data_IF_378876405109
#
_entry.id   IF_378876405109
#
_cell.length_a   1.000
_cell.length_b   1.000
_cell.length_c   1.000
_cell.angle_alpha   90.00
_cell.angle_beta   90.00
_cell.angle_gamma   90.00
#
_symmetry.space_group_name_H-M   'P 1'
#
loop_
_entity.id
_entity.type
_entity.pdbx_description
1 polymer ?
#
# COMPACT_ATOMS: atom_id res chain seq x y z
N UNK A 1 61.21 -6.35 -37.65
CA UNK A 1 61.79 -7.27 -39.12
C UNK A 1 60.49 -7.92 -39.79
N UNK A 2 59.81 -7.19 -40.66
CA UNK A 2 59.15 -7.53 -42.38
C UNK A 2 58.08 -8.05 -41.90
N UNK A 3 57.06 -8.39 -42.16
CA UNK A 3 55.97 -8.25 -43.51
C UNK A 3 55.88 -9.48 -43.96
N UNK A 4 54.25 -9.60 -44.41
CA UNK A 4 53.66 -9.12 -45.50
C UNK A 4 52.30 -10.12 -45.16
N UNK A 5 51.17 -9.28 -45.58
CA UNK A 5 50.10 -8.54 -46.23
C UNK A 5 50.37 -9.46 -47.79
N UNK A 6 48.72 -10.24 -47.74
CA UNK A 6 47.90 -10.08 -49.17
C UNK A 6 46.67 -10.35 -48.68
N UNK A 7 45.72 -9.40 -48.82
CA UNK A 7 44.65 -8.42 -50.45
C UNK A 7 43.87 -9.39 -51.37
N UNK A 8 43.31 -8.67 -51.48
CA UNK A 8 41.74 -9.21 -52.58
C UNK A 8 40.14 -8.99 -51.98
N UNK A 9 39.59 -7.99 -51.99
CA UNK A 9 39.74 -6.96 -52.98
C UNK A 9 39.14 -7.36 -54.06
N UNK A 10 37.90 -7.01 -54.79
CA UNK A 10 37.70 -5.58 -55.49
C UNK A 10 35.77 -5.17 -56.26
N UNK A 11 35.39 -4.86 -55.89
CA UNK A 11 33.97 -3.91 -56.74
C UNK A 11 32.91 -4.59 -57.66
N UNK A 12 32.24 -4.06 -58.23
CA UNK A 12 31.30 -2.71 -58.14
C UNK A 12 29.82 -2.71 -58.57
N UNK A 13 29.09 -1.75 -57.87
CA UNK A 13 28.28 -0.70 -58.00
C UNK A 13 27.78 -0.21 -59.51
N UNK A 14 26.79 0.32 -59.25
CA UNK A 14 25.97 1.69 -60.01
C UNK A 14 24.38 1.65 -60.00
N UNK A 15 24.15 2.49 -58.58
CA UNK A 15 23.38 3.83 -59.18
C UNK A 15 22.26 3.91 -60.25
N UNK A 16 21.05 4.44 -59.80
CA UNK A 16 20.60 5.90 -60.24
C UNK A 16 19.91 6.56 -59.47
N UNK A 17 19.65 7.56 -59.10
CA UNK A 17 18.88 8.68 -58.90
C UNK A 17 18.18 9.20 -60.71
N UNK A 18 16.75 9.82 -60.47
CA UNK A 18 16.85 11.19 -61.44
C UNK A 18 14.89 11.35 -60.75
N UNK A 19 15.57 13.08 -60.31
CA UNK A 19 14.20 13.61 -60.25
C UNK A 19 13.12 14.06 -61.27
N UNK A 20 12.16 14.70 -61.33
CA UNK A 20 11.90 15.99 -61.27
C UNK A 20 10.05 16.34 -61.60
N UNK A 21 9.63 17.33 -60.67
CA UNK A 21 9.14 18.61 -60.67
C UNK A 21 7.46 18.40 -61.59
N UNK A 22 6.39 18.74 -61.25
CA UNK A 22 6.23 20.14 -60.55
C UNK A 22 4.38 20.33 -60.63
N UNK A 23 3.40 20.64 -59.88
CA UNK A 23 3.55 22.43 -60.51
C UNK A 23 2.45 22.53 -58.75
N UNK A 24 2.70 24.30 -58.71
CA UNK A 24 1.70 25.11 -57.69
C UNK A 24 0.29 25.11 -56.96
N UNK A 25 0.68 26.12 -56.40
CA UNK A 25 -0.49 26.33 -55.23
C UNK A 25 -1.53 27.35 -55.68
N UNK A 26 -2.73 27.78 -54.98
CA UNK A 26 -2.46 29.10 -54.16
C UNK A 26 -3.76 28.64 -53.29
N UNK A 27 -3.33 28.96 -52.01
CA UNK A 27 -4.24 29.77 -50.77
C UNK A 27 -5.17 30.84 -51.71
N UNK A 28 -6.86 30.90 -50.54
CA UNK A 28 -7.34 31.98 -50.36
C UNK A 28 -8.45 31.51 -49.21
N UNK A 29 -8.51 32.80 -48.13
CA UNK A 29 -9.92 32.60 -47.04
C UNK A 29 -10.40 33.39 -48.05
N UNK A 30 -11.52 32.74 -47.97
CA UNK A 30 -12.96 34.15 -47.26
C UNK A 30 -14.25 33.00 -46.20
N UNK A 31 -14.34 34.06 -45.37
CA UNK A 31 -15.56 34.41 -44.17
C UNK A 31 -16.84 33.92 -44.64
N UNK A 32 -17.77 32.86 -44.59
CA UNK A 32 -19.10 33.91 -44.68
C UNK A 32 -20.12 33.38 -43.19
N UNK A 33 -19.98 33.97 -42.48
CA UNK A 33 -20.98 33.93 -41.33
C UNK A 33 -22.29 33.48 -41.78
N UNK A 34 -23.23 32.48 -40.81
CA UNK A 34 -24.40 32.46 -40.56
C UNK A 34 -25.10 31.91 -39.31
N UNK A 35 -25.43 32.48 -38.05
CA UNK A 35 -26.24 32.20 -37.00
C UNK A 35 -26.92 31.26 -36.65
N UNK A 36 -26.96 30.42 -35.72
CA UNK A 36 -28.30 29.92 -35.12
C UNK A 36 -29.48 28.89 -35.49
N UNK A 37 -29.95 27.81 -35.40
CA UNK A 37 -30.15 27.41 -34.11
C UNK A 37 -30.73 26.62 -33.84
N UNK A 38 -30.28 25.93 -32.12
CA UNK A 38 -31.27 24.70 -31.40
C UNK A 38 -31.12 22.97 -32.11
N UNK A 39 -30.67 22.38 -30.74
CA UNK A 39 -31.36 20.68 -30.17
C UNK A 39 -30.51 19.63 -31.33
N UNK A 40 -29.81 19.27 -31.05
CA UNK A 40 -30.14 18.29 -29.16
C UNK A 40 -29.21 17.55 -28.74
N UNK A 41 -28.83 17.32 -27.64
CA UNK A 41 -27.53 16.41 -27.21
C UNK A 41 -28.13 15.22 -27.39
N UNK A 42 -27.11 13.67 -27.80
CA UNK A 42 -27.41 12.46 -27.98
C UNK A 42 -26.37 12.40 -26.33
N UNK A 43 -26.72 11.56 -25.43
CA UNK A 43 -25.88 11.02 -23.99
C UNK A 43 -25.05 9.92 -23.89
N UNK A 44 -23.83 10.36 -24.04
CA UNK A 44 -23.10 8.90 -23.62
C UNK A 44 -22.95 8.61 -21.79
N UNK A 45 -23.61 7.58 -21.24
CA UNK A 45 -24.01 7.83 -19.98
C UNK A 45 -22.44 7.72 -19.20
N UNK A 46 -22.49 8.52 -18.21
CA UNK A 46 -21.61 8.41 -16.57
C UNK A 46 -22.25 8.07 -15.48
N UNK A 47 -22.68 6.98 -15.02
CA UNK A 47 -22.87 6.66 -13.59
C UNK A 47 -22.38 7.76 -13.03
N UNK A 48 -22.56 9.13 -12.39
CA UNK A 48 -22.47 9.67 -11.59
C UNK A 48 -23.31 9.93 -10.61
N UNK A 49 -22.75 9.58 -9.42
CA UNK A 49 -24.21 10.26 -8.35
C UNK A 49 -24.43 11.59 -8.62
N UNK A 50 -25.48 11.95 -9.25
CA UNK A 50 -26.04 13.75 -8.97
C UNK A 50 -25.60 13.70 -7.77
N UNK A 51 -24.39 14.66 -7.47
CA UNK A 51 -24.58 15.58 -5.63
C UNK A 51 -25.66 16.87 -6.27
N UNK A 52 -26.36 16.50 -5.32
CA UNK A 52 -27.52 17.68 -5.43
C UNK A 52 -27.16 19.36 -5.66
N UNK A 53 -27.49 19.69 -6.99
CA UNK A 53 -27.35 21.32 -7.49
C UNK A 53 -27.73 22.04 -6.39
N UNK A 54 -27.04 22.81 -5.96
CA UNK A 54 -26.57 23.95 -4.79
C UNK A 54 -28.15 24.39 -4.50
N UNK A 55 -28.35 24.56 -3.31
CA UNK A 55 -29.65 25.51 -2.53
C UNK A 55 -30.64 25.78 -3.27
N UNK A 56 -30.81 26.20 -4.81
CA UNK A 56 -31.91 26.10 -4.95
C UNK A 56 -32.54 24.93 -5.57
N UNK A 57 -32.06 23.69 -5.82
CA UNK A 57 -32.75 22.55 -6.45
C UNK A 57 -33.25 21.85 -5.54
N UNK A 58 -32.89 21.81 -3.70
CA UNK A 58 -33.24 21.49 -2.67
C UNK A 58 -35.34 22.48 -2.34
N UNK A 59 -34.66 23.60 -2.47
CA UNK A 59 -35.88 24.61 -2.47
C UNK A 59 -37.21 24.37 -3.01
N UNK A 60 -36.83 23.88 -4.72
CA UNK A 60 -37.44 23.68 -5.32
C UNK A 60 -38.45 22.38 -5.33
N UNK A 61 -37.89 21.16 -4.69
CA UNK A 61 -38.36 20.02 -4.06
C UNK A 61 -39.25 20.19 -3.11
N UNK A 62 -38.71 21.14 -2.16
CA UNK A 62 -38.98 21.45 -0.51
C UNK A 62 -40.67 22.03 -0.94
N UNK A 63 -40.88 23.23 -1.77
CA UNK A 63 -41.89 24.02 -2.46
C UNK A 63 -43.11 22.47 -2.73
N UNK A 64 -42.48 21.88 -3.81
CA UNK A 64 -43.39 20.85 -4.15
C UNK A 64 -44.12 19.84 -3.29
N UNK A 65 -43.64 20.07 -1.92
CA UNK A 65 -44.01 19.17 -1.05
C UNK A 65 -44.77 20.05 0.65
N UNK A 66 -45.03 20.65 -0.19
CA UNK A 66 -45.79 21.69 1.13
C UNK A 66 -45.61 21.60 2.77
N UNK A 67 -44.11 21.03 2.74
CA UNK A 67 -43.91 20.92 3.90
C UNK A 67 -43.68 22.74 4.55
N UNK A 68 -43.91 23.07 5.24
CA UNK A 68 -43.74 24.54 6.34
C UNK A 68 -41.96 24.41 6.52
N UNK A 69 -40.95 25.10 6.29
CA UNK A 69 -39.91 25.11 6.55
C UNK A 69 -39.10 26.01 7.17
N UNK A 70 -38.41 26.31 8.05
CA UNK A 70 -37.81 27.54 8.71
C UNK A 70 -36.62 27.69 8.72
N UNK A 71 -35.46 28.40 9.02
CA UNK A 71 -34.50 28.34 8.75
C UNK A 71 -33.39 28.49 10.42
N UNK A 72 -32.95 27.56 10.40
CA UNK A 72 -32.39 28.06 12.15
C UNK A 72 -31.19 27.68 11.89
N UNK A 73 -30.11 28.94 12.25
CA UNK A 73 -28.72 28.82 12.38
C UNK A 73 -28.21 28.48 10.94
N UNK A 74 -28.56 28.97 9.70
CA UNK A 74 -28.20 28.84 8.61
C UNK A 74 -28.58 27.48 7.83
N UNK A 75 -29.54 26.70 8.65
CA UNK A 75 -29.81 25.35 7.68
C UNK A 75 -31.52 25.20 7.95
N UNK A 76 -31.71 25.03 6.78
CA UNK A 76 -33.39 24.43 6.57
C UNK A 76 -33.67 23.33 7.36
N UNK A 77 -35.02 23.60 7.98
CA UNK A 77 -35.34 22.27 8.60
C UNK A 77 -37.24 22.21 8.66
N UNK A 78 -37.61 21.04 8.75
CA UNK A 78 -39.14 21.29 8.63
C UNK A 78 -39.28 21.57 10.40
N UNK A 79 -40.89 22.95 10.00
CA UNK A 79 -41.28 22.78 11.50
C UNK A 79 -41.65 21.73 11.82
N UNK A 80 -41.64 21.70 13.29
CA UNK A 80 -42.01 20.24 14.15
C UNK A 80 -40.31 19.64 14.24
N UNK A 81 -39.97 19.78 13.63
CA UNK A 81 -38.39 18.89 13.95
C UNK A 81 -37.33 19.36 14.88
N UNK A 82 -37.26 18.45 16.02
CA UNK A 82 -36.44 18.80 17.07
C UNK A 82 -35.47 18.36 16.75
N UNK A 83 -34.36 18.95 16.36
CA UNK A 83 -32.75 18.63 16.00
C UNK A 83 -32.54 17.80 17.56
N UNK A 84 -32.14 16.63 17.85
CA UNK A 84 -31.18 16.05 18.66
C UNK A 84 -30.01 16.44 18.77
N UNK A 85 -29.18 17.79 19.21
CA UNK A 85 -27.54 17.61 19.53
C UNK A 85 -27.21 16.71 19.74
N UNK A 86 -26.23 15.87 19.36
CA UNK A 86 -25.44 15.34 19.34
C UNK A 86 -24.32 16.10 19.84
N UNK A 87 -24.08 15.82 21.19
CA UNK A 87 -22.71 16.27 21.74
C UNK A 87 -22.06 14.99 21.84
N UNK A 88 -20.50 15.35 21.32
CA UNK A 88 -19.47 14.10 21.43
C UNK A 88 -19.90 13.77 23.23
N UNK A 89 -19.33 12.30 23.23
CA UNK A 89 -19.55 12.06 24.27
C UNK A 89 -17.83 12.52 25.04
N UNK A 90 -17.65 12.62 26.17
CA UNK A 90 -16.41 13.26 27.07
C UNK A 90 -15.45 12.45 27.37
N UNK A 91 -15.99 10.91 27.13
CA UNK A 91 -14.95 9.87 27.25
C UNK A 91 -15.76 9.23 26.53
N UNK A 92 -14.85 9.17 25.11
CA UNK A 92 -14.96 8.06 24.06
C UNK A 92 -14.02 6.68 24.54
N UNK A 93 -14.78 5.49 25.23
CA UNK A 93 -14.23 4.18 25.41
C UNK A 93 -14.43 3.60 24.02
N UNK A 94 -14.00 3.56 23.02
CA UNK A 94 -13.91 2.69 21.79
C UNK A 94 -13.68 1.52 21.93
N UNK A 95 -12.63 0.82 22.63
CA UNK A 95 -12.69 -0.22 22.66
C UNK A 95 -13.84 -1.10 23.72
N UNK A 96 -14.50 -0.06 24.54
CA UNK A 96 -15.70 -1.13 25.71
C UNK A 96 -16.96 -0.90 24.41
N UNK A 97 -17.02 -0.04 23.32
CA UNK A 97 -17.90 -0.01 22.55
C UNK A 97 -17.85 -0.74 21.49
N UNK A 98 -16.19 -1.36 20.55
CA UNK A 98 -15.98 -2.17 19.98
C UNK A 98 -16.35 -4.08 20.44
N UNK A 99 -16.03 -3.93 21.60
CA UNK A 99 -16.60 -5.07 22.43
C UNK A 99 -18.01 -5.75 22.31
N UNK A 100 -18.61 -4.04 23.02
CA UNK A 100 -20.10 -4.37 23.09
C UNK A 100 -20.78 -4.60 21.68
N UNK A 101 -19.82 -4.32 20.88
CA UNK A 101 -20.58 -4.27 19.29
C UNK A 101 -20.28 -5.74 18.45
N UNK A 102 -19.07 -6.43 19.20
CA UNK A 102 -18.89 -7.86 18.67
C UNK A 102 -18.48 -8.73 19.59
N UNK A 103 -19.01 -9.87 19.44
CA UNK A 103 -19.01 -10.99 20.66
C UNK A 103 -18.14 -11.22 20.49
N UNK A 104 -17.02 -11.76 18.81
CA UNK A 104 -15.60 -12.20 18.65
C UNK A 104 -14.32 -11.22 18.91
N UNK A 105 -15.05 -10.18 19.41
CA UNK A 105 -13.68 -9.01 19.21
C UNK A 105 -12.09 -9.61 19.60
N UNK A 106 -12.16 -10.46 20.60
CA UNK A 106 -10.55 -10.68 21.23
C UNK A 106 -10.15 -11.79 19.82
N UNK A 107 -10.90 -12.97 19.38
CA UNK A 107 -10.38 -13.60 18.34
C UNK A 107 -9.94 -13.07 17.20
N UNK A 108 -11.14 -11.93 16.36
CA UNK A 108 -10.88 -11.13 15.26
C UNK A 108 -9.48 -10.13 15.62
N UNK A 109 -9.59 -9.82 16.52
CA UNK A 109 -8.12 -8.73 16.81
C UNK A 109 -6.99 -9.41 17.05
N UNK A 110 -7.29 -10.48 17.17
CA UNK A 110 -5.46 -11.95 17.58
C UNK A 110 -5.62 -11.95 16.18
N UNK A 111 -6.53 -12.75 15.12
CA UNK A 111 -6.52 -12.58 13.81
C UNK A 111 -5.76 -11.49 12.76
N UNK A 112 -6.37 -10.47 13.15
CA UNK A 112 -6.20 -9.12 12.65
C UNK A 112 -4.57 -8.61 13.23
N UNK A 113 -4.35 -9.03 14.39
CA UNK A 113 -2.88 -8.42 14.12
C UNK A 113 -1.36 -9.92 14.46
N UNK A 114 -1.92 -10.98 14.01
CA UNK A 114 -1.24 -12.09 14.46
C UNK A 114 -0.11 -12.15 13.76
N UNK A 115 -0.03 -10.97 12.60
CA UNK A 115 1.05 -11.08 11.41
C UNK A 115 2.31 -10.15 11.97
N UNK A 116 1.77 -8.74 12.32
CA UNK A 116 2.04 -8.61 13.47
C UNK A 116 2.49 -8.67 15.02
N UNK A 117 2.41 -9.20 15.67
CA UNK A 117 2.69 -10.16 16.18
C UNK A 117 3.63 -10.42 16.37
N UNK A 118 3.63 -11.74 15.42
CA UNK A 118 4.97 -12.49 15.02
C UNK A 118 6.50 -11.68 14.49
N UNK A 119 5.72 -10.63 13.66
CA UNK A 119 6.97 -9.73 13.14
C UNK A 119 7.98 -9.28 14.73
N UNK A 120 7.08 -8.48 15.72
CA UNK A 120 7.39 -8.23 16.65
C UNK A 120 8.45 -9.44 17.69
N UNK A 121 7.54 -10.54 17.76
CA UNK A 121 8.04 -11.57 18.20
C UNK A 121 9.74 -12.32 17.62
N UNK A 122 10.10 -11.80 16.25
CA UNK A 122 10.70 -12.70 15.26
C UNK A 122 11.96 -11.20 15.87
N UNK A 123 11.77 -9.87 15.53
CA UNK A 123 12.23 -8.65 15.70
C UNK A 123 13.23 -8.57 17.31
N UNK A 124 12.53 -9.34 18.20
CA UNK A 124 12.91 -9.37 19.65
C UNK A 124 14.43 -9.87 19.73
N UNK A 125 13.68 -11.55 18.78
CA UNK A 125 14.82 -12.47 18.69
C UNK A 125 15.68 -12.57 18.07
N UNK A 126 15.87 -11.65 16.88
CA UNK A 126 17.00 -11.60 16.21
C UNK A 126 17.71 -9.85 15.76
N UNK A 127 17.01 -9.08 17.43
CA UNK A 127 17.47 -7.75 16.65
C UNK A 127 17.00 -7.10 16.11
N UNK A 128 16.55 -7.55 15.01
CA UNK A 128 16.40 -6.94 13.29
C UNK A 128 14.95 -6.54 13.54
N UNK A 129 14.36 -5.37 13.15
CA UNK A 129 13.08 -4.43 13.10
C UNK A 129 12.91 -4.15 11.57
N UNK A 130 11.83 -4.83 10.91
CA UNK A 130 11.24 -4.65 9.53
C UNK A 130 9.88 -3.83 9.51
N UNK A 131 9.75 -2.48 9.69
CA UNK A 131 8.75 -1.65 9.74
C UNK A 131 8.50 -0.82 8.65
N UNK A 132 7.52 -0.27 8.43
CA UNK A 132 6.72 0.83 7.72
C UNK A 132 6.42 1.72 7.79
N UNK A 133 7.05 3.13 7.98
CA UNK A 133 6.51 4.64 8.38
C UNK A 133 7.02 5.30 7.91
N UNK A 134 6.10 6.95 7.85
CA UNK A 134 6.49 7.77 7.35
C UNK A 134 7.53 8.28 8.03
N UNK A 135 8.62 8.61 7.07
CA UNK A 135 10.01 9.28 7.70
C UNK A 135 9.79 10.23 8.90
N UNK A 136 8.38 11.74 8.75
CA UNK A 136 8.24 12.25 9.89
C UNK A 136 8.20 12.13 11.44
N UNK A 137 7.52 10.39 11.34
CA UNK A 137 6.75 10.07 12.51
C UNK A 137 7.98 9.21 13.17
N UNK A 138 7.77 9.44 14.73
CA UNK A 138 8.57 8.00 15.80
C UNK A 138 8.17 7.00 15.56
N UNK A 139 6.77 6.10 14.89
CA UNK A 139 6.63 5.13 15.22
C UNK A 139 5.94 4.38 14.07
N UNK A 140 6.47 2.93 13.71
CA UNK A 140 6.15 2.37 12.80
C UNK A 140 4.30 2.25 12.69
N UNK A 141 4.35 2.71 11.20
CA UNK A 141 2.56 2.50 10.85
C UNK A 141 2.49 0.69 10.87
N UNK A 142 3.32 -0.23 10.06
CA UNK A 142 3.42 -1.66 10.17
C UNK A 142 4.49 -2.11 10.38
N UNK A 143 4.29 -3.40 10.95
CA UNK A 143 5.17 -3.96 11.56
C UNK A 143 5.61 -5.18 10.31
N UNK A 144 6.51 -5.39 9.33
CA UNK A 144 6.92 -6.26 8.53
C UNK A 144 7.09 -7.61 8.61
N UNK A 145 6.52 -8.95 8.24
CA UNK A 145 6.85 -10.26 8.64
C UNK A 145 7.55 -10.96 7.09
N UNK A 146 8.04 -12.11 7.37
CA UNK A 146 9.06 -12.49 6.03
C UNK A 146 7.85 -13.01 4.95
N UNK A 147 6.56 -13.15 5.75
CA UNK A 147 5.45 -13.19 4.36
C UNK A 147 4.89 -12.16 3.88
N UNK A 148 4.80 -11.03 4.10
CA UNK A 148 4.12 -9.55 3.85
C UNK A 148 5.21 -9.74 2.56
N UNK A 149 4.14 -9.44 1.34
CA UNK A 149 4.69 -9.04 0.10
C UNK A 149 5.52 -7.53 -0.23
N UNK A 150 6.26 -7.46 -1.05
CA UNK A 150 6.73 -6.23 -2.02
C UNK A 150 5.93 -5.91 -2.89
N UNK A 151 6.27 -4.42 -2.92
CA UNK A 151 5.34 -4.47 -4.53
C UNK A 151 5.53 -5.09 -5.87
N UNK A 152 6.59 -5.92 -5.74
CA UNK A 152 6.66 -6.80 -6.66
C UNK A 152 6.10 -8.19 -6.81
N UNK A 153 4.80 -8.00 -5.12
CA UNK A 153 4.05 -9.03 -5.35
C UNK A 153 4.27 -10.24 -4.73
N UNK A 154 6.08 -10.31 -4.33
CA UNK A 154 7.18 -11.36 -3.88
C UNK A 154 7.20 -11.15 -2.66
N UNK A 155 7.38 -12.76 -1.57
CA UNK A 155 7.38 -12.19 -0.07
C UNK A 155 8.65 -11.87 0.46
N UNK A 156 9.41 -11.30 1.10
CA UNK A 156 10.23 -10.30 2.25
C UNK A 156 10.93 -11.48 1.86
N UNK A 157 10.89 -13.38 2.50
CA UNK A 157 11.30 -14.21 2.28
C UNK A 157 11.85 -14.76 1.46
N UNK A 158 11.49 -14.27 -0.22
CA UNK A 158 12.01 -14.47 -1.22
C UNK A 158 12.99 -13.31 -1.96
N UNK A 159 13.61 -12.20 -1.13
CA UNK A 159 14.15 -11.40 -1.15
C UNK A 159 15.86 -11.56 -1.10
N UNK A 160 17.05 -10.78 -1.09
CA UNK A 160 17.98 -11.55 -0.93
C UNK A 160 18.15 -11.11 0.61
N UNK A 161 19.12 -11.71 0.77
CA UNK A 161 19.42 -11.32 2.69
C UNK A 161 19.65 -9.99 3.00
N UNK A 162 19.24 -9.50 4.04
CA UNK A 162 19.28 -8.47 4.65
C UNK A 162 19.91 -8.08 5.72
N UNK A 163 20.17 -6.85 6.18
CA UNK A 163 21.14 -6.42 7.71
C UNK A 163 20.30 -5.06 7.75
N UNK A 164 20.69 -4.68 9.08
CA UNK A 164 20.50 -3.28 9.34
C UNK A 164 20.55 -1.85 8.90
N UNK A 165 20.95 -1.90 7.94
CA UNK A 165 21.09 -1.04 7.07
C UNK A 165 21.24 -1.10 5.59
N UNK A 166 20.73 -2.51 5.24
CA UNK A 166 20.11 -2.78 4.06
C UNK A 166 19.11 -1.70 3.48
N UNK A 167 19.53 -1.04 2.38
CA UNK A 167 18.52 -0.14 1.40
C UNK A 167 18.24 -0.79 0.16
N UNK A 168 19.02 -1.43 -0.24
CA UNK A 168 18.41 -2.60 -1.32
C UNK A 168 18.40 -3.80 -1.27
N UNK A 169 17.59 -4.82 -0.81
CA UNK A 169 17.11 -6.14 -1.26
C UNK A 169 16.51 -6.23 -2.15
N UNK A 170 16.80 -7.06 -3.17
CA UNK A 170 15.96 -6.98 -4.64
C UNK A 170 15.87 -8.45 -4.57
N UNK A 171 15.14 -8.63 -5.37
CA UNK A 171 13.73 -9.71 -5.54
C UNK A 171 14.82 -11.13 -6.03
N UNK A 172 14.60 -12.48 -5.35
CA UNK A 172 15.47 -13.69 -6.16
C UNK A 172 14.40 -14.59 -7.15
N UNK A 173 13.16 -14.01 -7.03
CA UNK A 173 12.41 -15.14 -7.92
C UNK A 173 12.88 -14.56 -9.66
N UNK A 174 13.05 -15.66 -10.40
CA UNK A 174 13.79 -15.96 -11.48
C UNK A 174 12.82 -14.79 -12.27
N UNK A 175 13.54 -14.18 -13.13
CA UNK A 175 12.81 -12.99 -14.01
C UNK A 175 11.98 -11.56 -13.36
N UNK A 176 12.35 -11.43 -12.24
CA UNK A 176 11.73 -10.72 -11.42
C UNK A 176 12.79 -9.45 -11.14
N UNK A 177 12.15 -7.70 -11.81
CA UNK A 177 13.38 -6.88 -12.08
C UNK A 177 13.23 -6.35 -10.81
N UNK A 178 12.74 -6.30 -9.78
CA UNK A 178 12.59 -5.70 -8.16
C UNK A 178 14.23 -5.63 -7.82
N UNK A 179 14.19 -4.41 -7.41
CA UNK A 179 15.65 -3.56 -7.00
C UNK A 179 15.67 -3.68 -5.81
N UNK A 180 14.93 -3.94 -4.62
CA UNK A 180 14.65 -3.04 -3.54
C UNK A 180 13.42 -3.48 -2.76
N UNK A 181 13.03 -4.60 -1.69
CA UNK A 181 12.18 -4.74 -1.10
C UNK A 181 11.27 -2.90 -0.66
N UNK A 182 9.84 -3.19 -1.11
CA UNK A 182 9.50 -1.94 -0.67
C UNK A 182 7.98 -2.48 -0.67
N UNK A 183 7.20 -2.47 0.98
CA UNK A 183 5.82 -3.24 1.23
C UNK A 183 4.89 -2.84 0.98
N UNK A 184 3.97 -3.48 0.19
CA UNK A 184 2.44 -3.27 -0.33
C UNK A 184 1.65 -3.92 0.85
N UNK A 185 0.55 -3.50 1.05
CA UNK A 185 -0.66 -4.02 1.71
C UNK A 185 -1.05 -5.04 1.29
N UNK A 186 -0.75 -6.80 2.22
CA UNK A 186 -1.53 -8.15 1.43
C UNK A 186 -3.29 -8.41 1.47
N UNK A 187 -3.43 -7.66 2.35
CA UNK A 187 -5.05 -7.44 2.65
C UNK A 187 -5.83 -5.92 2.70
N UNK A 188 -6.75 -5.67 2.44
CA UNK A 188 -7.50 -5.05 2.53
C UNK A 188 -7.75 -4.18 4.43
N UNK A 189 -7.62 -4.98 5.07
CA UNK A 189 -7.06 -5.11 6.73
C UNK A 189 -6.33 -4.13 6.69
N UNK A 190 -4.92 -4.08 6.52
CA UNK A 190 -3.44 -3.59 6.85
C UNK A 190 -3.82 -1.96 6.39
N UNK A 191 -4.69 -1.70 5.92
CA UNK A 191 -5.08 0.06 5.22
C UNK A 191 -6.61 0.26 5.91
N UNK A 192 -6.93 -0.30 6.53
CA UNK A 192 -8.35 -0.03 7.26
C UNK A 192 -9.77 -0.47 6.60
N UNK A 193 -9.53 -1.07 5.75
CA UNK A 193 -11.03 -1.39 4.65
C UNK A 193 -11.26 -2.50 5.38
N UNK A 194 -11.65 -2.93 6.55
CA UNK A 194 -12.72 -3.71 6.76
C UNK A 194 -13.62 -4.63 6.18
N UNK A 195 -14.23 -3.70 5.75
CA UNK A 195 -15.23 -4.01 4.91
C UNK A 195 -15.50 -4.90 3.84
N UNK A 196 -13.98 -4.79 3.12
CA UNK A 196 -14.03 -5.74 2.00
C UNK A 196 -14.03 -7.07 2.26
N UNK A 197 -13.65 -7.47 2.86
CA UNK A 197 -13.78 -9.34 3.12
C UNK A 197 -14.78 -9.29 3.73
N UNK A 198 -16.14 -8.59 3.91
CA UNK A 198 -17.14 -8.92 4.79
C UNK A 198 -18.58 -8.54 3.40
N UNK A 199 -17.62 -8.86 2.24
CA UNK A 199 -18.61 -8.53 0.83
C UNK A 199 -18.65 -10.05 0.31
N UNK A 200 -19.55 -10.79 -0.46
CA UNK A 200 -19.66 -11.47 -0.77
C UNK A 200 -19.33 -11.99 -2.22
N UNK A 201 -18.44 -12.94 -2.39
CA UNK A 201 -17.51 -12.91 -3.43
C UNK A 201 -16.43 -12.57 -3.07
N UNK A 202 -15.68 -12.04 -2.32
CA UNK A 202 -14.84 -11.59 -2.06
C UNK A 202 -13.72 -12.63 -2.21
N UNK A 203 -12.36 -12.24 -2.52
CA UNK A 203 -11.40 -13.54 -2.88
C UNK A 203 -10.24 -12.23 -1.90
N UNK A 204 -9.91 -12.97 -1.05
CA UNK A 204 -8.35 -12.14 -0.42
C UNK A 204 -7.46 -12.59 -1.22
N UNK A 205 -7.21 -14.03 -1.87
CA UNK A 205 -6.08 -13.56 -2.50
C UNK A 205 -5.90 -13.74 -3.69
N UNK A 206 -6.57 -13.06 -4.83
CA UNK A 206 -6.52 -11.75 -5.73
C UNK A 206 -6.73 -10.22 -5.28
N UNK A 207 -6.92 -9.89 -4.43
CA UNK A 207 -6.81 -8.31 -3.62
C UNK A 207 -5.38 -8.05 -3.84
N UNK A 208 -5.65 -6.89 -4.28
CA UNK A 208 -4.19 -6.05 -4.62
C UNK A 208 -4.35 -4.35 -4.35
N UNK A 209 -3.45 -4.06 -3.74
CA UNK A 209 -3.57 -2.16 -3.62
C UNK A 209 -3.68 -1.92 -4.95
N UNK A 210 -4.20 -0.64 -4.82
CA UNK A 210 -4.94 -0.25 -6.50
C UNK A 210 -3.75 1.64 -5.84
N UNK A 211 -3.75 2.02 -7.41
CA UNK A 211 -3.53 3.09 -7.49
C UNK A 211 -4.70 3.99 -7.54
N UNK A 212 -4.39 5.51 -7.50
CA UNK A 212 -5.21 6.31 -8.16
C UNK A 212 -5.74 6.32 -9.65
N UNK A 213 -4.80 6.10 -10.15
CA UNK A 213 -5.19 5.59 -11.79
C UNK A 213 -6.52 4.27 -12.09
N UNK A 214 -6.15 3.70 -10.85
CA UNK A 214 -7.61 2.31 -10.93
C UNK A 214 -6.80 1.54 -10.69
N UNK A 215 -5.81 1.35 -11.78
CA UNK A 215 -5.10 -0.05 -11.36
C UNK A 215 -3.93 -0.99 -10.26
N UNK A 216 -4.24 -2.03 -10.10
CA UNK A 216 -3.26 -2.28 -8.73
C UNK A 216 -1.68 -2.12 -9.14
N UNK A 217 -1.70 -1.87 -8.19
CA UNK A 217 0.49 -2.04 -8.31
C UNK A 217 0.84 -3.02 -9.26
N UNK A 218 0.16 -4.57 -9.38
CA UNK A 218 0.64 -5.29 -9.96
C UNK A 218 1.01 -4.83 -11.65
N UNK A 219 0.03 -3.96 -11.64
CA UNK A 219 0.23 -3.35 -13.26
C UNK A 219 1.27 -2.18 -13.19
N UNK A 220 2.21 -1.77 -12.39
CA UNK A 220 3.11 -0.67 -12.40
C UNK A 220 4.37 -1.25 -12.07
N UNK A 221 5.63 -0.85 -12.56
CA UNK A 221 7.21 -1.38 -12.62
C UNK A 221 7.07 -1.32 -10.92
N UNK A 222 7.97 -2.52 -10.67
CA UNK A 222 8.44 -2.45 -9.25
C UNK A 222 9.16 -1.50 -8.60
N UNK A 223 10.15 -1.05 -9.75
CA UNK A 223 10.89 -0.19 -9.61
C UNK A 223 10.34 1.60 -9.44
N UNK A 224 10.69 2.39 -8.67
CA UNK A 224 10.51 3.67 -8.74
C UNK A 224 11.06 4.49 -10.10
N UNK A 225 10.14 4.82 -10.47
CA UNK A 225 8.88 5.75 -9.86
C UNK A 225 7.46 5.06 -9.69
N UNK A 226 7.77 3.55 -9.68
CA UNK A 226 6.67 2.75 -10.41
C UNK A 226 5.67 3.18 -11.14
N UNK A 227 6.01 3.38 -12.80
CA UNK A 227 5.08 4.22 -13.36
C UNK A 227 4.30 2.93 -13.65
N UNK A 228 2.90 2.97 -14.39
CA UNK A 228 1.94 2.18 -14.93
C UNK A 228 2.47 1.95 -16.11
N UNK A 229 2.33 0.31 -16.25
CA UNK A 229 2.74 -0.42 -17.80
C UNK A 229 1.38 -0.78 -18.32
N UNK A 230 0.18 -0.49 -17.95
CA UNK A 230 -1.17 -0.33 -18.65
C UNK A 230 -1.28 0.76 -19.77
N UNK A 231 -1.70 -0.21 -20.76
CA UNK A 231 -1.31 1.15 -22.05
C UNK A 231 -2.49 2.32 -22.47
N UNK A 232 -1.85 2.99 -22.68
CA UNK A 232 -2.58 4.31 -22.58
C UNK A 232 -2.55 5.01 -21.35
N UNK A 233 -2.45 4.46 -20.19
CA UNK A 233 -2.69 5.10 -18.85
C UNK A 233 -1.22 6.41 -18.79
N UNK A 234 -1.13 7.85 -18.45
CA UNK A 234 -0.70 8.40 -18.09
C UNK A 234 0.25 8.46 -16.72
N UNK A 235 0.08 7.36 -15.92
CA UNK A 235 0.04 7.44 -14.93
C UNK A 235 1.52 7.23 -14.47
N UNK A 236 2.52 8.53 -14.00
CA UNK A 236 4.19 8.42 -13.87
C UNK A 236 4.47 7.63 -12.42
N UNK A 237 4.10 7.37 -11.90
CA UNK A 237 4.65 6.76 -10.59
C UNK A 237 3.10 5.95 -10.13
N UNK A 238 3.50 5.39 -8.94
CA UNK A 238 2.00 4.82 -7.84
C UNK A 238 1.47 5.81 -7.06
N UNK A 239 0.83 6.47 -7.09
CA UNK A 239 0.07 6.91 -6.24
C UNK A 239 -1.22 6.37 -5.40
N UNK A 240 -1.12 6.12 -4.06
CA UNK A 240 -2.35 5.05 -2.97
C UNK A 240 -3.83 5.91 -3.50
N UNK A 241 -4.64 4.44 -3.93
CA UNK A 241 -6.34 5.13 -3.55
C UNK A 241 -6.32 4.63 -2.18
N UNK A 242 -5.66 4.64 -1.26
CA UNK A 242 -5.99 4.32 -0.30
C UNK A 242 -5.01 5.17 0.83
N UNK A 243 -5.57 5.52 2.13
CA UNK A 243 -4.93 5.76 3.38
C UNK A 243 -4.43 4.94 4.53
N UNK A 244 -2.99 5.37 4.35
CA UNK A 244 -2.78 4.50 6.14
C UNK A 244 -3.47 4.43 6.98
N UNK A 245 -3.85 3.81 7.92
CA UNK A 245 -4.86 3.52 8.47
C UNK A 245 -4.28 4.16 9.83
N UNK A 246 -2.85 4.44 10.11
CA UNK A 246 -2.05 4.26 11.33
C UNK A 246 -1.96 5.90 11.41
N UNK A 247 -1.62 6.52 10.38
CA UNK A 247 -0.86 8.16 10.46
C UNK A 247 -2.11 8.99 9.10
N UNK A 248 -2.88 8.65 8.25
CA UNK A 248 -3.75 8.82 7.35
C UNK A 248 -2.98 9.50 6.05
N UNK A 249 -1.55 9.53 6.03
CA UNK A 249 -0.63 9.44 4.93
C UNK A 249 -1.00 8.42 3.67
N UNK A 250 -0.62 9.11 2.57
CA UNK A 250 -0.52 8.17 1.45
C UNK A 250 0.89 7.24 1.56
N UNK A 251 0.20 5.66 0.14
CA UNK A 251 1.60 5.26 0.44
C UNK A 251 2.87 5.46 0.20
N UNK A 252 2.90 6.42 -0.91
CA UNK A 252 4.02 6.73 -1.45
C UNK A 252 4.93 8.00 -0.67
N UNK A 253 4.23 8.23 0.67
CA UNK A 253 4.71 8.87 1.59
C UNK A 253 5.88 8.30 2.44
N UNK A 254 5.36 6.70 2.45
CA UNK A 254 6.30 6.09 3.81
C UNK A 254 7.41 5.20 2.92
N UNK A 255 8.32 4.65 3.77
CA UNK A 255 9.45 3.95 3.37
C UNK A 255 9.07 2.67 4.63
N UNK A 256 10.07 1.46 3.43
CA UNK A 256 10.30 0.32 4.47
C UNK A 256 11.70 0.29 5.01
N UNK A 257 12.05 0.29 6.10
CA UNK A 257 13.03 0.11 7.10
C UNK A 257 13.34 -0.87 7.38
N UNK A 258 14.81 -1.31 7.76
CA UNK A 258 15.61 -2.11 8.11
C UNK A 258 16.08 -1.87 8.89
N UNK A 259 15.95 -1.84 10.54
CA UNK A 259 16.70 -1.18 11.21
C UNK A 259 17.53 -2.15 12.38
N UNK A 260 18.68 -1.88 13.24
CA UNK A 260 18.87 -3.27 14.14
C UNK A 260 18.31 -2.23 15.59
N UNK A 261 17.98 -2.96 16.41
CA UNK A 261 17.95 -2.48 18.02
C UNK A 261 18.72 -1.60 18.54
N UNK A 262 19.91 -1.55 18.04
CA UNK A 262 20.77 -0.40 18.65
C UNK A 262 20.52 0.92 17.87
N UNK A 263 20.46 0.87 16.77
CA UNK A 263 19.95 1.77 15.68
C UNK A 263 18.51 2.78 16.46
N UNK A 264 17.88 1.30 16.68
CA UNK A 264 16.29 2.38 17.19
C UNK A 264 17.08 2.90 18.00
N UNK A 265 17.30 2.20 19.23
CA UNK A 265 17.25 2.75 20.55
C UNK A 265 18.32 4.49 20.69
N UNK A 266 19.38 4.35 19.75
CA UNK A 266 20.06 5.52 18.99
C UNK A 266 18.86 6.66 18.76
N UNK A 267 18.22 6.04 17.90
CA UNK A 267 16.82 7.32 17.30
C UNK A 267 15.56 7.43 18.22
N UNK A 268 15.55 6.71 19.41
CA UNK A 268 14.67 6.81 20.17
C UNK A 268 13.27 5.89 19.70
N UNK A 269 13.37 4.99 18.86
CA UNK A 269 12.21 4.31 18.75
C UNK A 269 12.29 3.06 19.46
N UNK A 270 10.84 2.62 19.46
CA UNK A 270 10.73 1.30 20.41
C UNK A 270 10.95 0.18 20.26
N UNK A 271 11.33 -0.50 21.12
CA UNK A 271 12.36 -1.95 21.01
C UNK A 271 11.45 -2.86 21.44
N UNK A 272 11.90 -4.08 21.87
CA UNK A 272 11.57 -5.46 22.31
C UNK A 272 10.00 -5.46 22.43
N UNK A 273 9.82 -5.18 23.81
CA UNK A 273 7.76 -5.77 24.16
C UNK A 273 7.19 -3.97 23.92
N UNK A 274 8.18 -3.14 24.06
CA UNK A 274 7.59 -1.54 23.39
C UNK A 274 7.40 -1.61 22.15
N UNK A 275 7.73 -2.70 20.97
CA UNK A 275 7.69 -2.68 19.77
C UNK A 275 7.04 -3.77 19.34
N UNK A 276 5.55 -3.73 20.62
CA UNK A 276 4.70 -4.93 20.35
C UNK A 276 3.29 -4.39 19.97
N UNK A 277 2.65 -4.91 18.81
CA UNK A 277 1.57 -4.40 18.58
C UNK A 277 0.60 -4.06 20.35
N UNK A 278 -0.27 -2.50 20.15
CA UNK A 278 -0.84 -2.61 21.56
C UNK A 278 0.21 -2.24 22.79
N UNK A 279 1.48 -1.96 22.53
CA UNK A 279 2.31 -1.99 24.00
C UNK A 279 1.46 -1.11 25.03
N UNK A 280 0.75 0.45 24.83
CA UNK A 280 0.13 1.04 25.57
C UNK A 280 -0.72 0.30 26.18
N UNK A 281 -1.51 -0.36 25.61
CA UNK A 281 -2.93 -0.91 25.86
C UNK A 281 -2.89 -2.73 26.56
N UNK A 282 -2.72 -2.86 27.48
CA UNK A 282 -1.94 -4.14 28.15
C UNK A 282 -3.84 -5.00 27.75
N UNK A 283 -4.86 -4.48 27.79
CA UNK A 283 -5.72 -5.66 27.40
C UNK A 283 -5.93 -5.92 25.66
N UNK A 284 -5.49 -4.97 25.36
CA UNK A 284 -5.61 -5.49 23.81
C UNK A 284 -4.32 -6.00 23.25
N UNK A 285 -3.35 -5.76 23.92
CA UNK A 285 -1.83 -6.50 23.55
C UNK A 285 -2.03 -7.67 24.12
N UNK A 286 -2.55 -7.72 25.21
CA UNK A 286 -2.51 -9.51 25.72
C UNK A 286 -3.58 -10.43 25.15
N UNK A 287 -4.90 -9.76 24.17
CA UNK A 287 -5.57 -10.34 23.02
C UNK A 287 -4.68 -10.40 22.03
N UNK A 288 -3.73 -9.37 22.06
CA UNK A 288 -3.19 -9.81 20.11
C UNK A 288 -2.05 -10.98 20.55
N UNK A 289 -1.66 -11.37 21.35
CA UNK A 289 -0.36 -12.13 21.94
C UNK A 289 -0.88 -13.79 21.92
N UNK A 290 -2.31 -13.76 23.15
CA UNK A 290 -2.62 -15.51 23.37
C UNK A 290 -4.24 -15.38 22.98
N UNK A 291 -5.27 -13.81 23.01
CA UNK A 291 -6.33 -14.17 22.32
C UNK A 291 -7.14 -14.01 23.52
N UNK A 292 -7.13 -13.75 24.56
CA UNK A 292 -7.19 -13.33 25.75
C UNK A 292 -6.71 -12.02 26.88
N UNK A 293 -7.59 -11.51 26.94
CA UNK A 293 -7.18 -9.97 27.50
C UNK A 293 -6.85 -9.95 28.58
N UNK A 294 -6.92 -11.21 29.79
CA UNK A 294 -6.29 -11.48 31.01
C UNK A 294 -4.97 -12.02 30.78
N UNK A 295 -4.97 -12.51 29.85
CA UNK A 295 -3.47 -13.18 29.84
C UNK A 295 -2.45 -13.01 29.25
N UNK A 296 -1.68 -12.13 29.81
CA UNK A 296 -0.17 -11.62 30.24
C UNK A 296 0.54 -12.47 29.94
N UNK A 297 0.77 -13.61 30.10
CA UNK A 297 1.94 -14.57 30.32
C UNK A 297 3.28 -14.70 29.04
N UNK A 298 2.29 -14.43 28.15
CA UNK A 298 3.43 -14.40 27.36
C UNK A 298 3.97 -13.27 27.47
N UNK A 299 3.39 -12.03 27.15
CA UNK A 299 4.25 -11.07 27.58
C UNK A 299 5.27 -10.91 28.68
N UNK A 300 4.69 -11.19 29.95
CA UNK A 300 5.78 -11.73 30.81
C UNK A 300 7.13 -12.22 30.59
N UNK A 301 6.71 -13.53 29.91
CA UNK A 301 7.91 -14.22 28.67
C UNK A 301 8.90 -13.71 28.10
N UNK A 302 8.20 -13.04 26.89
CA UNK A 302 8.55 -12.00 26.44
C UNK A 302 9.60 -10.82 27.25
N UNK A 303 9.03 -10.19 28.02
CA UNK A 303 9.68 -9.40 28.63
C UNK A 303 11.01 -9.48 29.46
N UNK A 304 11.44 -10.95 30.26
CA UNK A 304 12.13 -11.82 30.55
C UNK A 304 13.70 -11.41 29.36
N UNK A 305 13.29 -11.38 28.50
CA UNK A 305 14.48 -11.31 27.23
C UNK A 305 13.98 -10.09 26.70
N UNK A 306 13.76 -9.25 27.23
CA UNK A 306 14.22 -7.56 26.79
C UNK A 306 15.50 -6.96 27.16
N UNK A 307 16.10 -7.57 27.70
CA UNK A 307 17.73 -7.69 27.82
C UNK A 307 17.88 -8.01 26.59
N UNK A 308 18.97 -7.22 25.72
CA UNK A 308 19.99 -7.68 24.63
C UNK A 308 20.53 -9.29 24.80
N UNK A 309 19.54 -9.67 24.01
CA UNK A 309 21.02 -11.13 23.84
C UNK A 309 22.92 -11.16 23.82
N UNK A 310 23.00 -11.29 24.76
CA UNK A 310 24.69 -11.10 24.29
C UNK A 310 25.35 -12.00 23.40
N UNK A 311 24.59 -12.27 22.35
CA UNK A 311 24.52 -12.76 21.07
C UNK A 311 24.01 -12.55 20.22
N UNK A 312 22.91 -11.12 20.36
CA UNK A 312 22.37 -10.64 19.03
C UNK A 312 23.36 -10.95 17.86
N UNK A 313 22.22 -11.99 16.79
CA UNK A 313 22.95 -12.77 15.86
C UNK A 313 23.74 -11.04 14.84
N UNK A 314 22.94 -9.66 14.96
CA UNK A 314 23.47 -8.99 13.93
C UNK A 314 23.84 -7.87 14.94
N UNK A 315 25.54 -7.46 14.57
CA UNK A 315 25.82 -6.38 14.64
C UNK A 315 25.19 -5.84 13.25
N UNK A 316 25.09 -4.46 13.17
CA UNK A 316 24.35 -3.81 11.98
C UNK A 316 24.80 -3.99 10.33
N UNK A 317 26.21 -4.60 10.29
CA UNK A 317 26.66 -5.39 9.35
C UNK A 317 26.47 -6.91 9.00
N UNK A 318 25.50 -7.82 9.96
CA UNK A 318 25.30 -9.13 9.73
C UNK A 318 24.20 -9.15 8.98
N UNK A 319 23.86 -10.76 8.27
CA UNK A 319 23.26 -10.85 7.15
C UNK A 319 21.90 -11.64 8.02
N UNK A 320 20.54 -11.15 7.88
CA UNK A 320 19.55 -11.96 9.12
C UNK A 320 19.66 -13.43 8.47
N UNK A 321 19.89 -14.74 9.32
CA UNK A 321 19.48 -15.77 9.21
C UNK A 321 17.81 -16.34 9.30
N UNK A 322 17.20 -15.92 8.44
CA UNK A 322 15.72 -16.45 8.44
C UNK A 322 15.64 -17.77 8.51
N UNK A 323 15.82 -18.14 9.94
CA UNK A 323 15.62 -19.83 10.08
C UNK A 323 13.99 -20.16 9.93
N UNK A 324 13.88 -20.81 7.91
CA UNK A 324 12.45 -21.50 7.39
C UNK A 324 13.29 -22.59 7.87
N UNK A 325 11.94 -23.45 7.96
CA UNK A 325 12.03 -25.06 8.28
C UNK A 325 12.49 -25.85 7.15
N UNK A 326 13.96 -25.41 6.91
CA UNK A 326 15.01 -26.66 6.61
C UNK A 326 14.77 -27.68 6.92
N UNK A 327 14.32 -28.54 7.27
CA UNK A 327 14.32 -30.07 7.99
C UNK A 327 15.10 -30.59 6.64
N UNK A 328 16.12 -30.93 6.63
CA UNK A 328 17.19 -31.65 5.93
C UNK A 328 16.88 -32.05 4.71
N UNK A 329 17.00 -30.83 3.29
CA UNK A 329 16.51 -31.73 2.10
C UNK A 329 17.65 -32.65 1.72
N UNK A 330 18.07 -34.10 2.21
CA UNK A 330 18.65 -34.99 1.56
C UNK A 330 18.56 -34.72 -0.21
N UNK A 331 19.14 -34.70 -0.54
CA UNK A 331 19.27 -34.61 -2.41
C UNK A 331 19.09 -35.50 -3.12
N UNK A 332 17.89 -35.19 -3.68
CA UNK A 332 16.77 -36.38 -4.59
C UNK A 332 17.46 -35.80 -5.57
N UNK A 333 18.41 -36.22 -6.60
CA UNK A 333 19.11 -36.29 -8.25
C UNK A 333 17.83 -37.02 -8.86
N UNK A 334 17.08 -36.85 -9.76
CA UNK A 334 16.84 -37.72 -10.15
C UNK A 334 17.43 -37.87 -11.60
N UNK A 335 18.23 -39.19 -11.85
CA UNK A 335 18.84 -39.86 -13.15
C UNK A 335 17.79 -40.27 -13.87
N UNK A 336 17.96 -39.71 -15.14
CA UNK A 336 17.10 -39.78 -16.38
C UNK A 336 17.73 -40.85 -17.22
N UNK A 337 17.27 -42.43 -17.14
CA UNK A 337 17.64 -42.89 -18.56
C UNK A 337 16.94 -42.88 -19.82
#
# INVERSE_FOLDING_TARGET
MKKTQARGSVHTSKDQQSDTKGASKPSSSTTLERKSNASSKTKVGTSQALAPKGQQGMMQKLQNAQLPIKKVDGMYVPEGYKMRVIKPAEKYDVVSMAKAMNDDFAPKLKELFDVETAAAIQAQKSGMYIGWRCPDFKHDCQRIFHTSRCFCDHKLSEHAQYHAKSVKVPCQVPGCSCKAYMWIPNRPEDIGEFWLPKRPGFDATAWRAKCKCKHTHNFHDPNRPHRCKTAGCPCFGFHSDFLCAACDRHWEEHQTFFDSEQSRREQGLPVGTDWLPFAEMPDLRNIALSGNEYDDSKFLELRQFDAIPSNAITGNDQPVQLKGNREGGTGFKPVYD
#
